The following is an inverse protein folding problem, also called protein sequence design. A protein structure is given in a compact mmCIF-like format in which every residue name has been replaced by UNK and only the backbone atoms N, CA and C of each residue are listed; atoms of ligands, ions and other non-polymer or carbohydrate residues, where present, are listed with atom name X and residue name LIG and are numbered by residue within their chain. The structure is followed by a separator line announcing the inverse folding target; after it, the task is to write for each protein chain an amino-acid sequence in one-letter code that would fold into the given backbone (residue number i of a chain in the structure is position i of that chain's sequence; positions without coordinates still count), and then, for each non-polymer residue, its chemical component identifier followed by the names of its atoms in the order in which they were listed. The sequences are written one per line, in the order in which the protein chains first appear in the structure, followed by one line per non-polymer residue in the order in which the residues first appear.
data_IF_745265652772
#
_entry.id   IF_745265652772
#
_cell.length_a   1.000
_cell.length_b   1.000
_cell.length_c   1.000
_cell.angle_alpha   90.00
_cell.angle_beta   90.00
_cell.angle_gamma   90.00
#
_symmetry.space_group_name_H-M   'P 1'
#
loop_
_entity.id
_entity.type
_entity.pdbx_description
1 polymer ?
#
# COMPACT_ATOMS: atom_id res chain seq x y z
N UNK A 1 2.34 -0.71 14.59
CA UNK A 1 2.25 0.31 14.53
C UNK A 1 1.32 1.24 14.83
N UNK A 2 1.52 2.53 15.10
CA UNK A 2 0.44 3.62 15.44
C UNK A 2 -0.22 4.25 14.56
N UNK A 3 -1.61 4.22 14.40
CA UNK A 3 -1.91 5.49 13.46
C UNK A 3 -2.23 6.74 14.03
N UNK A 4 -1.72 7.34 13.09
CA UNK A 4 -1.32 8.59 13.73
C UNK A 4 -1.76 9.79 12.77
N UNK A 5 -2.48 10.58 12.44
CA UNK A 5 -2.58 11.36 11.30
C UNK A 5 -1.31 12.34 10.58
N UNK A 6 -0.67 12.71 11.47
CA UNK A 6 0.65 13.14 10.71
C UNK A 6 1.44 12.17 9.64
N UNK A 7 0.84 10.54 9.71
CA UNK A 7 1.05 9.86 8.55
C UNK A 7 0.89 10.01 7.46
N UNK A 8 -0.47 10.38 7.35
CA UNK A 8 -1.33 10.41 6.41
C UNK A 8 -1.80 11.59 5.79
N UNK A 9 -1.19 12.39 4.82
CA UNK A 9 -1.49 13.56 4.29
C UNK A 9 -2.15 14.09 3.84
N UNK A 10 -2.60 13.20 3.14
CA UNK A 10 -3.87 13.19 1.97
C UNK A 10 -4.76 12.72 2.93
N UNK A 11 -5.05 12.28 4.08
CA UNK A 11 -6.11 12.07 5.22
C UNK A 11 -6.53 13.27 5.29
N UNK A 12 -4.91 13.88 5.95
CA UNK A 12 -4.90 15.37 6.46
C UNK A 12 -5.55 16.46 5.56
N UNK A 13 -5.21 16.36 4.50
CA UNK A 13 -6.09 17.39 2.93
C UNK A 13 -7.38 17.12 2.90
N UNK A 14 -7.63 15.77 2.87
CA UNK A 14 -9.50 15.46 2.80
C UNK A 14 -9.96 15.79 4.04
N UNK A 15 -9.30 15.92 5.61
CA UNK A 15 -10.29 16.36 6.62
C UNK A 15 -10.18 17.65 6.48
N UNK A 16 -8.88 18.82 6.01
CA UNK A 16 -9.15 20.27 5.98
C UNK A 16 -10.03 20.01 4.64
N UNK A 17 -10.34 19.62 3.82
CA UNK A 17 -11.11 20.66 2.72
C UNK A 17 -12.67 20.11 3.14
N UNK A 18 -13.14 19.52 4.19
CA UNK A 18 -13.91 18.92 4.97
C UNK A 18 -15.69 19.23 4.26
N UNK A 19 -15.64 18.58 3.13
CA UNK A 19 -16.18 18.30 1.74
C UNK A 19 -17.45 17.17 2.26
N UNK A 20 -18.72 17.21 1.78
CA UNK A 20 -19.64 16.29 1.90
C UNK A 20 -19.00 15.04 1.19
N UNK A 21 -19.26 13.83 1.23
CA UNK A 21 -18.46 12.31 0.98
C UNK A 21 -17.13 11.62 1.77
N UNK A 22 -16.70 12.69 1.99
CA UNK A 22 -15.65 12.56 3.33
C UNK A 22 -15.88 12.13 4.14
N UNK A 23 -17.14 11.88 5.26
CA UNK A 23 -17.25 11.80 6.86
C UNK A 23 -16.35 10.31 6.57
N UNK A 24 -17.39 9.53 5.81
CA UNK A 24 -16.48 8.11 5.98
C UNK A 24 -15.55 7.95 6.41
N UNK A 25 -14.77 8.73 6.03
CA UNK A 25 -12.88 8.40 6.10
C UNK A 25 -12.70 9.10 7.40
N UNK A 26 -13.17 9.78 8.19
CA UNK A 26 -13.06 10.31 9.44
C UNK A 26 -13.26 9.66 10.49
N UNK A 27 -14.44 8.27 10.10
CA UNK A 27 -14.91 7.54 10.85
C UNK A 27 -13.98 5.96 10.89
N UNK A 28 -13.38 5.87 8.96
CA UNK A 28 -12.74 4.92 9.55
C UNK A 28 -11.32 4.96 9.64
N UNK A 29 -10.63 6.37 10.01
CA UNK A 29 -9.39 6.73 10.73
C UNK A 29 -9.54 6.01 12.14
N UNK A 30 -10.73 6.88 12.53
CA UNK A 30 -11.18 6.72 14.44
C UNK A 30 -10.87 4.75 14.91
N UNK A 31 -11.66 4.27 13.31
CA UNK A 31 -11.38 3.24 13.45
C UNK A 31 -10.61 1.98 13.39
N UNK A 32 -9.41 2.68 12.52
CA UNK A 32 -8.45 1.98 12.68
C UNK A 32 -7.48 2.47 13.82
N UNK A 33 -7.89 3.56 14.46
CA UNK A 33 -7.03 4.01 15.94
C UNK A 33 -7.30 3.28 17.13
N UNK A 34 -8.80 2.84 16.81
CA UNK A 34 -9.43 2.05 18.00
C UNK A 34 -9.08 0.84 17.66
N UNK A 35 -8.95 -0.11 16.66
CA UNK A 35 -9.27 -1.25 16.18
C UNK A 35 -8.06 -1.94 16.22
N UNK A 36 -8.36 -3.25 15.93
CA UNK A 36 -7.13 -4.36 15.50
C UNK A 36 -6.65 -4.41 14.10
N UNK A 37 -5.88 -5.24 13.36
CA UNK A 37 -5.24 -5.51 12.28
C UNK A 37 -6.50 -5.10 11.22
N UNK A 38 -7.64 -5.47 11.42
CA UNK A 38 -8.66 -5.64 9.79
C UNK A 38 -9.03 -4.33 9.60
N UNK A 39 -9.68 -3.49 11.16
CA UNK A 39 -9.71 -1.77 10.63
C UNK A 39 -8.02 -1.21 10.06
N UNK A 40 -7.10 -1.13 10.54
CA UNK A 40 -5.97 -0.64 10.07
C UNK A 40 -5.83 -0.84 8.40
N UNK A 41 -5.86 -2.29 8.15
CA UNK A 41 -6.14 -3.02 6.97
C UNK A 41 -7.01 -2.16 6.29
N UNK A 42 -8.31 -1.89 6.30
CA UNK A 42 -9.44 -1.63 5.81
C UNK A 42 -9.11 -0.01 5.35
N UNK A 43 -8.60 0.90 6.54
CA UNK A 43 -8.33 2.39 5.99
C UNK A 43 -7.13 2.51 5.24
N UNK A 44 -5.87 1.75 5.38
CA UNK A 44 -4.54 1.70 4.37
C UNK A 44 -5.14 1.62 3.15
N UNK A 45 -6.25 0.29 2.86
CA UNK A 45 -6.44 -0.01 1.46
C UNK A 45 -7.71 0.95 1.08
N UNK A 46 -8.30 1.57 1.52
CA UNK A 46 -9.41 2.81 1.62
C UNK A 46 -8.64 4.20 0.56
N UNK A 47 -7.74 4.23 1.62
CA UNK A 47 -6.47 5.65 1.16
C UNK A 47 -5.79 5.04 0.33
N UNK A 48 -5.33 4.31 -0.11
CA UNK A 48 -4.65 3.41 -1.67
C UNK A 48 -5.40 3.64 -2.52
N UNK A 49 -6.70 3.35 -2.60
CA UNK A 49 -7.59 3.57 -3.41
C UNK A 49 -8.28 4.56 -3.85
N UNK A 50 -8.37 5.29 -2.96
CA UNK A 50 -8.40 6.72 -3.11
C UNK A 50 -7.35 7.60 -3.85
N UNK A 51 -6.03 7.73 -3.41
CA UNK A 51 -5.10 8.59 -4.02
C UNK A 51 -4.76 8.07 -5.66
N UNK A 52 -5.56 6.95 -5.93
CA UNK A 52 -5.40 6.00 -7.29
C UNK A 52 -6.52 6.22 -8.26
N UNK A 53 -7.38 6.66 -7.76
CA UNK A 53 -8.48 7.44 -8.61
C UNK A 53 -8.36 7.71 -9.67
N UNK A 54 -8.33 7.12 -10.80
CA UNK A 54 -8.21 8.06 -12.25
C UNK A 54 -8.88 9.92 -11.46
N UNK A 55 -8.34 11.05 -11.92
CA UNK A 55 -8.82 12.35 -11.74
C UNK A 55 -8.70 12.64 -10.48
N UNK A 56 -7.93 12.07 -9.84
CA UNK A 56 -8.13 12.76 -8.37
C UNK A 56 -7.21 13.84 -7.70
N UNK A 57 -6.67 14.32 -8.82
CA UNK A 57 -6.22 15.87 -9.49
C UNK A 57 -6.38 16.66 -9.28
N UNK A 58 -7.57 16.32 -10.18
CA UNK A 58 -8.85 17.52 -10.48
C UNK A 58 -9.73 17.86 -9.46
N UNK A 59 -10.41 16.41 -8.75
CA UNK A 59 -11.12 16.63 -7.55
C UNK A 59 -10.66 17.32 -6.37
N UNK A 60 -9.62 16.30 -6.07
CA UNK A 60 -8.93 17.39 -4.76
C UNK A 60 -7.77 18.95 -4.90
N UNK A 61 -8.06 19.66 -4.37
CA UNK A 61 -7.12 20.63 -4.40
C UNK A 61 -5.84 20.50 -3.78
N UNK A 62 -5.22 21.04 -4.39
CA UNK A 62 -3.58 20.59 -3.72
C UNK A 62 -3.35 19.10 -3.34
N UNK A 63 -3.70 18.21 -4.50
CA UNK A 63 -3.35 16.84 -4.22
C UNK A 63 -2.16 16.92 -5.46
N UNK A 64 -0.70 16.32 -4.78
CA UNK A 64 0.49 16.57 -5.73
C UNK A 64 0.58 14.99 -5.78
N UNK A 65 1.69 14.84 -6.84
CA UNK A 65 2.63 13.29 -6.66
C UNK A 65 3.23 13.40 -5.48
N UNK A 66 3.69 14.19 -5.18
CA UNK A 66 4.34 14.18 -3.62
C UNK A 66 3.63 13.38 -3.03
N UNK A 67 2.18 13.89 -2.47
CA UNK A 67 1.36 13.76 -1.24
C UNK A 67 0.90 12.55 -1.39
N UNK A 68 0.71 12.27 -3.17
CA UNK A 68 0.49 10.46 -3.87
C UNK A 68 1.22 9.79 -2.73
N UNK A 69 2.42 9.77 -3.44
CA UNK A 69 4.28 8.94 -2.98
C UNK A 69 3.85 8.98 -1.21
N UNK A 70 4.12 9.77 -1.12
CA UNK A 70 4.05 9.74 0.77
C UNK A 70 2.31 9.48 1.49
N UNK A 71 1.39 9.21 0.65
CA UNK A 71 0.62 8.63 1.14
C UNK A 71 0.38 7.04 1.14
N UNK A 72 1.34 6.47 -0.02
CA UNK A 72 1.14 5.40 -0.59
C UNK A 72 2.45 4.92 0.50
N UNK A 73 3.59 5.01 0.27
CA UNK A 73 4.71 4.86 1.38
C UNK A 73 3.94 4.61 3.18
N UNK A 74 2.69 5.57 3.92
CA UNK A 74 2.00 5.37 4.62
C UNK A 74 1.41 4.01 4.93
N UNK A 75 0.35 3.73 3.79
CA UNK A 75 -0.20 2.27 3.22
C UNK A 75 0.64 1.85 3.55
N UNK A 76 1.64 1.63 3.14
CA UNK A 76 3.14 0.17 2.76
C UNK A 76 3.24 -0.45 4.05
N UNK A 77 3.12 0.64 5.06
CA UNK A 77 4.04 0.81 6.31
C UNK A 77 2.38 0.04 7.12
N UNK A 78 1.60 0.45 7.33
CA UNK A 78 0.49 -0.18 7.53
C UNK A 78 0.75 -1.40 7.06
N UNK A 79 0.35 -1.60 5.97
CA UNK A 79 0.78 -2.98 6.06
C UNK A 79 1.62 -4.29 5.77
N UNK A 80 2.68 -3.66 6.24
CA UNK A 80 3.50 -4.68 6.77
C UNK A 80 3.47 -4.69 8.09
N UNK A 81 2.43 -3.55 8.93
CA UNK A 81 2.54 -4.04 10.15
C UNK A 81 1.58 -5.29 10.88
N UNK A 82 0.56 -4.69 9.56
CA UNK A 82 -0.79 -5.70 9.70
C UNK A 82 -0.22 -7.54 9.47
N UNK A 83 0.58 -7.33 8.20
CA UNK A 83 1.07 -8.48 7.57
C UNK A 83 2.31 -9.11 8.67
N UNK A 84 2.95 -8.43 9.18
CA UNK A 84 3.93 -9.13 10.67
C UNK A 84 3.29 -9.68 11.23
N UNK A 85 2.04 -9.01 12.03
CA UNK A 85 1.14 -9.09 13.25
C UNK A 85 0.41 -11.16 12.55
N UNK A 86 0.11 -11.10 11.45
CA UNK A 86 -0.29 -12.32 10.74
C UNK A 86 -1.79 -11.61 10.24
N UNK A 87 -1.84 -10.85 9.49
CA UNK A 87 -3.03 -9.99 8.70
C UNK A 87 -2.74 -10.90 7.22
N UNK A 88 -3.36 -11.98 6.40
CA UNK A 88 -2.49 -12.44 5.29
C UNK A 88 -2.64 -11.30 4.02
N UNK A 89 -4.08 -10.79 4.02
CA UNK A 89 -4.08 -9.50 2.86
C UNK A 89 -2.93 -8.29 3.16
N UNK A 90 -2.79 -8.26 4.49
CA UNK A 90 -1.46 -7.03 4.47
C UNK A 90 -0.38 -7.45 3.91
N UNK A 91 0.28 -8.84 4.21
CA UNK A 91 1.27 -9.69 3.59
C UNK A 91 1.07 -9.52 2.64
N UNK A 92 0.14 -10.15 1.63
CA UNK A 92 -0.23 -9.60 -0.06
C UNK A 92 -0.28 -8.15 -0.37
N UNK A 93 -0.79 -7.02 0.27
CA UNK A 93 -0.73 -5.59 -0.29
C UNK A 93 0.60 -5.36 0.03
N UNK A 94 1.31 -6.15 1.09
CA UNK A 94 2.92 -5.54 1.35
C UNK A 94 3.77 -6.20 0.07
N UNK A 95 3.35 -7.21 -0.63
CA UNK A 95 4.06 -8.14 -1.92
C UNK A 95 4.27 -7.10 -3.00
N UNK A 96 2.60 -6.79 -3.32
CA UNK A 96 1.93 -6.56 -4.04
C UNK A 96 3.16 -4.57 -4.37
N UNK A 97 3.01 -4.02 -3.25
CA UNK A 97 3.68 -2.55 -3.29
C UNK A 97 5.06 -3.09 -3.82
N UNK A 98 5.43 -3.62 -3.23
CA UNK A 98 7.08 -3.93 -3.67
C UNK A 98 7.26 -4.13 -5.17
N UNK A 99 6.54 -5.42 -5.67
CA UNK A 99 6.61 -5.47 -7.06
C UNK A 99 6.27 -4.41 -7.85
N UNK A 100 5.82 -3.48 -7.61
CA UNK A 100 5.83 -2.20 -8.57
C UNK A 100 6.07 -1.01 -7.97
N UNK A 101 6.79 -1.07 -6.89
CA UNK A 101 7.40 -0.02 -6.60
C UNK A 101 6.05 1.09 -6.10
N UNK A 102 5.01 0.93 -5.77
CA UNK A 102 4.00 2.07 -4.85
C UNK A 102 4.51 2.12 -3.68
N UNK A 103 4.51 3.43 -3.47
CA UNK A 103 4.70 3.79 -1.52
C UNK A 103 6.55 3.58 -1.25
N UNK A 104 7.29 2.80 -3.06
CA UNK A 104 8.48 2.36 -2.51
C UNK A 104 9.57 2.27 -3.58
N UNK A 105 10.69 1.84 -3.78
CA UNK A 105 11.56 1.12 -4.39
C UNK A 105 11.13 0.48 -5.12
N UNK A 106 11.34 -0.48 -6.21
CA UNK A 106 11.05 -2.03 -6.54
C UNK A 106 12.05 -2.72 -6.19
N UNK A 107 11.44 -4.14 -4.69
CA UNK A 107 12.51 -5.00 -4.43
C UNK A 107 11.41 -6.08 -4.21
N UNK A 108 12.29 -6.78 -5.07
CA UNK A 108 11.54 -8.08 -5.98
C UNK A 108 11.72 -9.08 -4.66
N UNK A 109 13.08 -9.12 -4.19
CA UNK A 109 13.47 -9.90 -3.26
C UNK A 109 12.36 -9.61 -1.99
N UNK A 110 12.70 -8.77 -1.37
CA UNK A 110 11.63 -8.35 -0.59
C UNK A 110 9.96 -8.74 -1.13
N UNK A 111 9.44 -8.58 -1.76
CA UNK A 111 8.21 -9.10 -2.57
C UNK A 111 7.93 -10.23 -2.24
N UNK A 112 8.89 -11.15 -2.61
CA UNK A 112 9.08 -12.40 -3.00
C UNK A 112 8.60 -13.28 -0.90
N UNK A 113 9.59 -12.43 -0.44
CA UNK A 113 9.77 -13.15 1.30
C UNK A 113 7.91 -12.64 1.73
N UNK A 114 7.37 -11.44 0.91
CA UNK A 114 5.66 -11.29 1.19
C UNK A 114 4.94 -12.71 1.16
N UNK A 115 5.20 -12.82 -0.14
CA UNK A 115 3.93 -13.65 -0.95
C UNK A 115 4.83 -14.63 0.24
N UNK A 116 5.65 -15.50 0.29
CA UNK A 116 5.53 -16.56 1.15
C UNK A 116 5.31 -16.54 2.26
N UNK A 117 4.87 -14.97 2.77
CA UNK A 117 4.22 -14.91 4.33
C UNK A 117 2.70 -14.75 4.00
N UNK A 118 2.62 -14.62 3.03
CA UNK A 118 1.24 -14.43 2.79
C UNK A 118 0.43 -15.62 2.50
N UNK A 119 1.38 -16.74 1.77
CA UNK A 119 0.68 -18.12 1.70
C UNK A 119 0.80 -18.52 3.40
N UNK A 120 1.38 -18.55 3.92
CA UNK A 120 1.71 -19.12 5.51
C UNK A 120 0.56 -18.89 6.12
N UNK A 121 -0.22 -17.06 6.15
CA UNK A 121 -1.08 -16.98 6.74
C UNK A 121 -2.68 -17.29 6.56
N UNK A 122 -2.13 -18.68 5.49
CA UNK A 122 -3.77 -19.03 4.86
C UNK A 122 -4.46 -17.96 3.01
N UNK A 123 -3.56 -17.30 2.94
CA UNK A 123 -3.87 -16.05 2.16
C UNK A 123 -3.50 -16.78 0.39
N UNK A 124 -3.12 -17.76 0.74
CA UNK A 124 -2.58 -18.91 -0.90
C UNK A 124 -4.05 -18.95 -1.52
N UNK A 125 -3.72 -17.93 -2.51
CA UNK A 125 -4.81 -18.11 -3.42
C UNK A 125 -4.18 -17.86 -4.94
N UNK A 126 -5.51 -17.51 -5.61
CA UNK A 126 -4.89 -17.40 -7.48
C UNK A 126 -4.28 -16.32 -7.73
N UNK A 127 -4.71 -15.48 -6.90
CA UNK A 127 -4.13 -13.88 -6.58
C UNK A 127 -2.67 -13.89 -6.05
N UNK A 128 -2.47 -14.65 -5.23
CA UNK A 128 -0.83 -14.88 -4.42
C UNK A 128 0.12 -15.56 -5.66
N UNK A 129 -0.63 -16.44 -5.91
CA UNK A 129 -0.08 -17.51 -7.04
C UNK A 129 0.74 -16.20 -8.47
N UNK A 130 -0.16 -15.86 -9.01
CA UNK A 130 -0.72 -15.02 -9.83
C UNK A 130 0.75 -13.47 -9.72
N UNK A 131 0.58 -13.36 -8.22
CA UNK A 131 1.50 -12.28 -8.44
C UNK A 131 3.08 -12.91 -7.65
N UNK A 132 3.47 -14.60 -7.80
CA UNK A 132 4.27 -14.39 -7.49
C UNK A 132 4.79 -15.25 -8.76
N UNK A 133 4.40 -15.62 -10.19
CA UNK A 133 4.35 -15.22 -11.20
C UNK A 133 5.01 -13.80 -12.30
N UNK A 134 4.18 -13.11 -11.60
CA UNK A 134 4.82 -11.64 -11.91
C UNK A 134 6.08 -11.02 -11.67
N UNK A 135 6.36 -11.49 -10.08
CA UNK A 135 7.69 -11.11 -9.91
C UNK A 135 8.52 -12.13 -10.44
N UNK A 136 8.49 -13.32 -10.54
CA UNK A 136 9.67 -14.60 -10.80
C UNK A 136 9.97 -13.78 -12.71
N UNK A 137 8.83 -13.77 -13.22
CA UNK A 137 9.24 -12.80 -14.58
C UNK A 137 9.93 -11.66 -14.75
N UNK A 138 9.63 -10.28 -13.62
CA UNK A 138 10.30 -9.29 -13.07
C UNK A 138 11.91 -9.67 -12.96
N UNK A 139 12.29 -10.79 -12.14
CA UNK A 139 13.40 -11.46 -11.81
C UNK A 139 13.95 -11.24 -13.17
N UNK A 140 13.58 -12.52 -13.90
CA UNK A 140 14.23 -13.30 -14.92
C UNK A 140 14.68 -11.88 -15.83
N UNK A 141 13.87 -10.85 -15.79
CA UNK A 141 13.50 -10.00 -17.34
C UNK A 141 14.81 -8.94 -16.80
N UNK A 142 15.32 -8.81 -15.29
CA UNK A 142 16.42 -8.05 -14.89
C UNK A 142 17.38 -8.57 -14.57
N UNK A 143 17.71 -9.50 -14.62
CA UNK A 143 18.82 -11.07 -14.57
C UNK A 143 19.62 -10.68 -15.95
N UNK A 144 18.67 -10.78 -17.07
CA UNK A 144 18.53 -11.24 -18.62
C UNK A 144 19.33 -9.85 -19.17
N UNK A 145 19.08 -8.62 -18.58
CA UNK A 145 19.08 -7.31 -18.86
C UNK A 145 19.69 -6.30 -17.92
N UNK A 146 20.78 -6.57 -17.31
CA UNK A 146 21.72 -5.36 -16.29
C UNK A 146 21.82 -4.07 -16.74
N UNK A 147 21.16 -3.55 -15.98
CA UNK A 147 20.90 -1.68 -16.46
C UNK A 147 22.74 -1.54 -16.50
N UNK A 148 23.19 -1.14 -17.98
CA UNK A 148 24.47 -0.43 -18.17
C UNK A 148 24.57 0.34 -16.92
N UNK A 149 25.89 -0.17 -16.04
CA UNK A 149 26.40 0.70 -15.00
C UNK A 149 27.38 1.67 -16.17
N UNK A 150 26.86 3.10 -15.74
CA UNK A 150 26.87 4.66 -16.29
C UNK A 150 28.38 4.97 -15.44
N UNK A 151 29.12 4.41 -16.27
CA UNK A 151 31.24 4.93 -15.93
C UNK A 151 31.24 6.29 -16.03
#
# INVERSE_FOLDING_TARGET
MKIEEKDFPFYQLLVALNRPGFENIKRDFEKARAGGDDEQYRFALGLYSAVNTPGIEDAVPNFTNDLRQQTLASCLAVFDDVGGRGHANGAFMSAYCRTWGVGCAIDIAGARNWIDRAEMLGGANDNTEHLREQVSRKFFCRTAHPPKSAG
#
